data_IF_459513260867
#
_entry.id   IF_459513260867
#
_cell.length_a   1.000
_cell.length_b   1.000
_cell.length_c   1.000
_cell.angle_alpha   90.00
_cell.angle_beta   90.00
_cell.angle_gamma   90.00
#
_symmetry.space_group_name_H-M   'P 1'
#
loop_
_entity.id
_entity.type
_entity.pdbx_description
1 polymer ?
#
# COMPACT_ATOMS: atom_id res chain seq x y z
N UNK A 1 20.71 -1.95 -15.74
CA UNK A 1 20.58 -2.54 -14.62
C UNK A 1 20.26 -3.41 -14.83
N UNK A 2 20.90 -5.23 -15.08
CA UNK A 2 20.80 -5.83 -16.01
C UNK A 2 19.80 -7.42 -15.69
N UNK A 3 19.14 -7.26 -14.18
CA UNK A 3 18.33 -8.25 -13.59
C UNK A 3 17.44 -7.71 -12.93
N UNK A 4 16.49 -6.48 -13.96
CA UNK A 4 15.15 -6.36 -13.61
C UNK A 4 13.81 -7.34 -13.75
N UNK A 5 13.17 -7.70 -13.12
CA UNK A 5 11.90 -8.69 -13.48
C UNK A 5 11.34 -8.25 -14.81
N UNK A 6 10.97 -8.36 -16.00
CA UNK A 6 10.53 -7.83 -16.94
C UNK A 6 8.68 -8.27 -16.60
N UNK A 7 8.24 -8.64 -15.83
CA UNK A 7 7.42 -9.16 -15.96
C UNK A 7 6.26 -8.85 -14.47
N UNK A 8 6.67 -7.98 -13.18
CA UNK A 8 6.12 -7.88 -12.53
C UNK A 8 5.27 -6.24 -12.67
N UNK A 9 3.93 -6.77 -13.23
CA UNK A 9 3.08 -5.42 -13.39
C UNK A 9 1.93 -5.44 -12.28
N UNK A 10 1.88 -4.16 -11.62
CA UNK A 10 0.99 -3.92 -10.59
C UNK A 10 -0.24 -3.94 -10.79
N UNK A 11 -0.99 -4.95 -10.09
CA UNK A 11 -2.49 -4.50 -10.32
C UNK A 11 -3.13 -3.68 -10.50
N UNK A 12 -3.00 -2.59 -9.91
CA UNK A 12 -3.25 -0.89 -10.43
C UNK A 12 -3.05 -0.40 -11.74
N UNK A 13 -1.78 -1.18 -12.16
CA UNK A 13 -1.52 -0.79 -13.61
C UNK A 13 -1.89 -1.37 -14.41
N UNK A 14 -2.25 -2.48 -14.35
CA UNK A 14 -2.98 -3.48 -15.30
C UNK A 14 -4.54 -3.19 -15.61
N UNK A 15 -4.96 -2.77 -14.27
CA UNK A 15 -6.00 -1.88 -14.23
C UNK A 15 -6.76 -0.76 -15.32
N UNK A 16 -5.68 0.12 -14.85
CA UNK A 16 -6.15 1.63 -15.74
C UNK A 16 -5.20 1.34 -17.11
N UNK A 17 -4.60 0.21 -17.20
CA UNK A 17 -3.73 0.29 -19.24
C UNK A 17 -5.19 -0.60 -19.48
N UNK A 18 -5.61 -1.52 -18.86
CA UNK A 18 -6.58 -2.12 -19.81
C UNK A 18 -7.70 -1.27 -20.19
N UNK A 19 -8.35 -0.09 -18.99
CA UNK A 19 -9.95 0.36 -18.76
C UNK A 19 -9.44 1.35 -19.65
N UNK A 20 -8.25 1.66 -20.17
CA UNK A 20 -7.80 2.76 -21.71
C UNK A 20 -8.53 2.34 -22.65
N UNK A 21 -8.94 0.91 -22.44
CA UNK A 21 -9.07 0.42 -24.42
C UNK A 21 -8.37 0.60 -25.52
N UNK A 22 -7.16 1.23 -25.45
CA UNK A 22 -6.12 0.82 -26.92
C UNK A 22 -6.82 0.04 -28.11
N UNK A 23 -7.25 1.09 -29.40
CA UNK A 23 -7.91 0.29 -30.54
C UNK A 23 -6.84 0.95 -31.25
N UNK A 24 -6.99 0.44 -33.28
CA UNK A 24 -6.55 0.65 -34.23
C UNK A 24 -6.62 2.52 -34.52
N UNK A 25 -5.51 3.25 -34.63
CA UNK A 25 -5.32 4.12 -34.86
C UNK A 25 -4.86 5.34 -33.89
N UNK A 26 -5.03 4.55 -32.18
CA UNK A 26 -4.44 5.20 -31.29
C UNK A 26 -2.98 5.81 -31.30
N UNK A 27 -2.78 6.96 -30.91
CA UNK A 27 -1.41 6.97 -30.53
C UNK A 27 -1.11 6.71 -29.04
N UNK A 28 0.74 6.21 -29.02
CA UNK A 28 0.78 6.07 -27.78
C UNK A 28 2.67 6.62 -27.47
N UNK A 29 2.69 6.81 -26.19
CA UNK A 29 4.51 6.45 -25.81
C UNK A 29 4.23 5.58 -25.10
N UNK A 30 5.66 4.98 -25.49
CA UNK A 30 6.54 4.10 -24.36
C UNK A 30 7.90 4.14 -24.13
N UNK A 31 7.70 4.42 -22.89
CA UNK A 31 9.54 4.38 -22.28
C UNK A 31 9.92 2.99 -22.50
N UNK A 32 11.35 3.75 -23.43
CA UNK A 32 12.44 2.47 -23.55
C UNK A 32 14.05 3.06 -23.50
N UNK A 33 14.69 2.66 -22.18
CA UNK A 33 15.95 3.28 -21.86
C UNK A 33 15.92 4.79 -21.91
N UNK A 34 15.32 4.87 -20.76
CA UNK A 34 15.01 6.51 -20.10
C UNK A 34 13.92 7.37 -21.02
N UNK A 35 13.64 6.81 -22.69
CA UNK A 35 13.84 7.61 -23.31
C UNK A 35 11.98 7.24 -23.69
N UNK A 36 11.27 8.24 -24.28
CA UNK A 36 9.89 8.11 -24.74
C UNK A 36 9.95 8.16 -26.43
N UNK A 37 9.25 7.27 -26.85
CA UNK A 37 8.94 6.45 -27.75
C UNK A 37 7.79 6.73 -28.59
N UNK A 38 7.20 7.01 -29.53
CA UNK A 38 6.25 7.52 -30.11
C UNK A 38 5.76 6.06 -30.92
N UNK A 39 4.38 5.65 -31.18
CA UNK A 39 3.78 5.02 -32.30
C UNK A 39 2.54 5.12 -31.73
N UNK A 40 1.92 4.25 -33.32
CA UNK A 40 0.31 4.11 -33.42
C UNK A 40 -0.14 2.64 -32.91
N UNK A 41 -1.27 2.53 -32.55
CA UNK A 41 -1.62 0.52 -32.21
C UNK A 41 -2.47 0.50 -33.56
N UNK A 42 -2.13 -0.62 -34.44
CA UNK A 42 -2.64 -0.89 -35.59
C UNK A 42 -3.89 -1.96 -35.38
N UNK A 43 -3.44 -3.15 -34.71
CA UNK A 43 -4.34 -4.12 -34.66
C UNK A 43 -4.64 -4.37 -32.57
N UNK A 44 -5.77 -4.79 -32.35
CA UNK A 44 -6.07 -5.84 -31.27
C UNK A 44 -6.24 -6.84 -31.36
N UNK A 45 -5.29 -7.73 -31.03
CA UNK A 45 -6.26 -9.39 -30.78
C UNK A 45 -6.48 -9.72 -29.66
N UNK A 46 -7.30 -10.08 -29.01
CA UNK A 46 -8.04 -10.98 -27.69
C UNK A 46 -8.81 -10.15 -26.80
N UNK A 47 -9.39 -8.62 -27.55
CA UNK A 47 -11.16 -8.64 -26.80
C UNK A 47 -11.94 -9.29 -27.26
N UNK A 48 -11.98 -10.25 -27.68
CA UNK A 48 -13.06 -11.21 -27.97
C UNK A 48 -14.19 -10.28 -26.63
N UNK A 49 -15.61 -10.12 -26.68
CA UNK A 49 -16.55 -9.58 -26.33
C UNK A 49 -16.72 -11.02 -25.39
N UNK A 50 -16.91 -11.31 -24.47
CA UNK A 50 -17.51 -12.11 -23.41
C UNK A 50 -18.68 -11.83 -23.11
N UNK A 51 -19.28 -12.63 -24.36
CA UNK A 51 -20.90 -12.90 -24.22
C UNK A 51 -21.10 -13.51 -23.68
N UNK A 52 -22.22 -13.26 -22.61
CA UNK A 52 -22.83 -13.45 -21.35
C UNK A 52 -22.68 -14.81 -21.19
N UNK A 53 -21.94 -15.85 -20.33
CA UNK A 53 -22.62 -16.75 -19.24
C UNK A 53 -22.44 -16.29 -17.82
N UNK A 54 -24.11 -15.49 -18.22
CA UNK A 54 -24.80 -14.97 -16.39
C UNK A 54 -25.82 -15.98 -17.29
N UNK A 55 -25.62 -17.27 -15.96
CA UNK A 55 -26.58 -17.88 -15.54
C UNK A 55 -26.42 -18.93 -15.00
N UNK A 56 -25.56 -19.11 -14.12
CA UNK A 56 -25.61 -20.30 -13.31
C UNK A 56 -24.81 -20.13 -11.78
N UNK A 57 -25.04 -19.24 -10.87
CA UNK A 57 -24.97 -19.58 -9.19
C UNK A 57 -25.40 -17.79 -9.06
N UNK A 58 -26.62 -18.15 -9.08
CA UNK A 58 -27.44 -17.37 -7.83
C UNK A 58 -27.29 -17.62 -6.76
N UNK A 59 -26.49 -17.35 -5.46
CA UNK A 59 -26.33 -18.26 -4.47
C UNK A 59 -24.73 -17.78 -3.71
N UNK A 60 -23.82 -16.81 -3.28
CA UNK A 60 -23.18 -17.05 -2.21
C UNK A 60 -22.54 -15.31 -1.86
N UNK A 61 -23.06 -14.95 -1.02
CA UNK A 61 -22.96 -13.45 -0.22
C UNK A 61 -21.76 -13.05 -0.20
N UNK A 62 -21.44 -11.47 -0.40
CA UNK A 62 -20.52 -11.09 -0.05
C UNK A 62 -19.32 -11.13 0.49
N UNK A 63 -18.44 -11.97 0.28
CA UNK A 63 -17.33 -12.00 1.43
C UNK A 63 -16.55 -13.47 0.72
N UNK A 64 -15.28 -13.02 0.09
CA UNK A 64 -14.58 -14.22 -0.39
C UNK A 64 -13.71 -14.23 -1.69
N UNK A 65 -13.20 -12.88 -2.06
CA UNK A 65 -12.53 -12.87 -3.41
C UNK A 65 -11.27 -13.02 -3.66
N UNK A 66 -10.58 -14.16 -2.80
CA UNK A 66 -9.17 -14.82 -2.95
C UNK A 66 -8.84 -16.47 -2.28
N UNK A 67 -9.86 -17.60 -3.18
CA UNK A 67 -9.34 -18.66 -3.34
C UNK A 67 -8.69 -18.62 -4.74
N UNK A 68 -8.47 -19.56 -4.44
CA UNK A 68 -6.80 -20.69 -6.06
C UNK A 68 -8.03 -20.67 -6.78
N UNK A 69 -8.91 -20.75 -7.00
CA UNK A 69 -9.38 -20.89 -8.29
C UNK A 69 -10.00 -19.63 -8.52
N UNK A 70 -10.40 -18.14 -8.22
CA UNK A 70 -10.67 -17.30 -8.12
C UNK A 70 -9.17 -16.31 -8.58
N UNK A 71 -8.29 -16.58 -8.39
CA UNK A 71 -6.66 -16.42 -9.07
C UNK A 71 -6.52 -17.16 -10.37
N UNK A 72 -6.96 -18.21 -10.34
CA UNK A 72 -6.40 -19.26 -11.67
C UNK A 72 -7.59 -18.00 -12.91
N UNK A 73 -8.75 -17.63 -12.34
CA UNK A 73 -9.38 -17.10 -13.56
C UNK A 73 -9.05 -15.98 -13.82
N UNK A 74 -8.33 -14.85 -12.81
CA UNK A 74 -7.94 -14.07 -13.18
C UNK A 74 -6.70 -13.81 -13.85
N UNK A 75 -5.56 -14.69 -13.69
CA UNK A 75 -4.84 -14.93 -14.47
C UNK A 75 -4.99 -15.48 -16.26
N UNK A 76 -5.79 -16.01 -16.15
CA UNK A 76 -6.19 -16.46 -17.67
C UNK A 76 -6.74 -15.23 -18.22
N UNK A 77 -7.63 -14.14 -17.76
CA UNK A 77 -7.99 -12.63 -17.94
C UNK A 77 -6.89 -11.91 -18.53
N UNK A 78 -5.57 -11.99 -17.39
CA UNK A 78 -4.78 -11.01 -17.47
C UNK A 78 -3.47 -11.28 -18.67
N UNK A 79 -3.87 -12.84 -18.61
CA UNK A 79 -2.61 -13.28 -19.77
C UNK A 79 -3.53 -12.93 -21.23
N UNK A 80 -4.76 -12.94 -21.07
CA UNK A 80 -5.48 -12.25 -22.72
C UNK A 80 -4.89 -10.88 -23.19
N UNK A 81 -4.55 -10.83 -22.52
CA UNK A 81 -4.36 -8.87 -22.41
C UNK A 81 -2.45 -8.52 -23.23
N UNK A 82 -1.76 -9.88 -22.93
CA UNK A 82 -0.25 -9.85 -22.57
C UNK A 82 -0.04 -9.95 -23.99
N UNK A 83 0.63 -8.81 -24.78
CA UNK A 83 1.17 -8.76 -26.20
C UNK A 83 -0.18 -8.85 -26.99
N UNK A 84 -1.32 -8.06 -26.72
CA UNK A 84 -2.49 -8.06 -27.19
C UNK A 84 -2.96 -7.02 -28.46
N UNK A 85 -1.89 -6.21 -28.25
CA UNK A 85 -1.76 -5.05 -29.16
C UNK A 85 -0.62 -4.88 -29.87
N UNK A 86 -0.79 -5.19 -30.99
CA UNK A 86 -0.20 -5.00 -32.04
C UNK A 86 0.51 -3.40 -32.58
N UNK A 87 1.16 -3.00 -32.85
CA UNK A 87 1.71 -1.36 -32.82
C UNK A 87 3.00 -1.30 -33.86
N UNK A 88 2.67 -0.03 -34.30
CA UNK A 88 3.43 0.24 -35.87
C UNK A 88 4.06 1.79 -34.78
N UNK A 89 5.60 2.09 -34.86
CA UNK A 89 6.83 2.57 -34.20
C UNK A 89 6.70 3.98 -35.32
N UNK A 90 7.39 5.04 -34.97
CA UNK A 90 7.31 5.95 -35.99
C UNK A 90 8.62 5.58 -36.94
N UNK A 91 9.25 5.09 -36.09
CA UNK A 91 10.11 4.98 -37.97
C UNK A 91 10.06 3.74 -38.33
N UNK A 92 8.96 3.19 -38.79
CA UNK A 92 8.26 2.03 -39.32
C UNK A 92 8.05 0.76 -38.88
N UNK A 93 8.92 0.32 -37.66
CA UNK A 93 9.33 -1.02 -37.29
C UNK A 93 7.81 -2.01 -36.48
N UNK A 94 7.01 -2.97 -36.64
CA UNK A 94 5.97 -3.10 -35.74
C UNK A 94 6.61 -4.27 -34.97
N UNK A 95 5.49 -4.08 -33.86
CA UNK A 95 5.85 -5.10 -32.83
C UNK A 95 4.89 -5.27 -31.95
N UNK A 96 4.32 -5.96 -30.86
CA UNK A 96 3.90 -6.40 -30.01
C UNK A 96 3.71 -5.74 -28.72
N UNK A 97 2.93 -5.26 -28.43
CA UNK A 97 3.50 -4.80 -26.58
C UNK A 97 1.51 -4.80 -25.97
N UNK A 98 1.83 -4.90 -24.51
CA UNK A 98 1.02 -5.02 -23.99
C UNK A 98 0.00 -4.04 -23.72
N UNK A 99 -1.06 -3.59 -23.34
CA UNK A 99 -2.10 -2.28 -22.94
C UNK A 99 -0.90 -1.63 -21.85
N UNK A 100 -0.43 -2.12 -20.92
CA UNK A 100 0.61 -1.45 -20.09
C UNK A 100 1.74 -0.84 -20.25
N UNK A 101 2.13 -1.15 -21.64
CA UNK A 101 3.42 -0.94 -22.03
C UNK A 101 3.33 0.88 -22.48
N UNK A 102 1.72 0.89 -23.12
CA UNK A 102 1.27 2.09 -23.60
C UNK A 102 1.07 3.42 -22.18
N UNK A 103 1.63 4.55 -22.88
CA UNK A 103 0.60 5.40 -21.96
C UNK A 103 0.51 6.55 -23.04
N UNK A 104 -0.53 7.65 -22.46
CA UNK A 104 -1.02 8.38 -23.62
C UNK A 104 0.27 9.37 -24.06
N UNK A 105 -0.15 10.19 -24.97
CA UNK A 105 0.94 10.76 -25.79
C UNK A 105 0.83 12.46 -24.85
N UNK A 106 1.73 12.90 -24.53
CA UNK A 106 1.46 14.45 -24.06
C UNK A 106 2.38 15.34 -25.27
N UNK A 107 1.18 15.98 -26.13
CA UNK A 107 1.17 16.83 -27.16
C UNK A 107 2.58 17.92 -26.62
N UNK A 108 3.18 18.77 -25.64
CA UNK A 108 4.25 19.29 -25.64
C UNK A 108 5.39 18.43 -25.54
N UNK A 109 5.20 17.37 -25.75
CA UNK A 109 6.22 16.32 -25.51
C UNK A 109 6.96 15.25 -26.38
N UNK A 110 6.37 15.93 -28.12
CA UNK A 110 7.07 15.09 -28.73
C UNK A 110 8.08 15.02 -29.59
N UNK A 111 8.63 14.36 -30.18
CA UNK A 111 10.13 14.32 -30.55
C UNK A 111 10.17 15.29 -32.04
N UNK A 112 11.46 15.49 -32.39
CA UNK A 112 11.41 16.96 -33.32
C UNK A 112 11.40 15.87 -34.68
N UNK A 113 11.95 14.76 -34.84
CA UNK A 113 11.61 13.71 -36.04
C UNK A 113 11.52 12.63 -35.61
N UNK A 114 10.50 12.11 -37.07
CA UNK A 114 9.64 10.89 -36.57
C UNK A 114 10.93 9.81 -36.15
N UNK A 115 9.72 8.85 -35.69
CA UNK A 115 10.60 7.72 -34.93
C UNK A 115 12.41 8.43 -33.95
N UNK A 116 12.35 9.75 -33.61
CA UNK A 116 12.91 10.21 -32.58
C UNK A 116 12.13 10.15 -31.04
N UNK A 117 13.01 10.39 -30.03
CA UNK A 117 12.56 9.80 -28.73
C UNK A 117 12.98 11.24 -27.83
N UNK A 118 12.03 11.09 -26.97
CA UNK A 118 12.50 12.28 -26.23
C UNK A 118 12.67 11.79 -24.51
N UNK A 119 14.05 12.42 -23.86
CA UNK A 119 14.19 11.68 -22.46
C UNK A 119 13.15 12.28 -21.13
N UNK A 120 13.04 10.95 -20.65
CA UNK A 120 11.64 11.02 -19.36
C UNK A 120 12.67 11.44 -18.53
N UNK A 121 11.53 12.82 -18.26
CA UNK A 121 11.77 13.37 -16.54
C UNK A 121 11.84 12.61 -15.28
N UNK A 122 11.96 13.22 -14.51
CA UNK A 122 11.77 12.37 -13.07
C UNK A 122 10.72 12.70 -12.26
N UNK A 123 9.98 13.90 -12.65
CA UNK A 123 8.26 14.36 -12.31
C UNK A 123 7.38 13.05 -13.44
N UNK A 124 7.85 12.49 -14.30
CA UNK A 124 7.03 11.93 -15.37
C UNK A 124 7.56 10.29 -14.83
N UNK A 125 8.35 9.71 -14.28
CA UNK A 125 8.75 8.78 -13.61
C UNK A 125 8.17 8.16 -12.48
N UNK A 126 8.22 9.52 -11.66
CA UNK A 126 7.02 9.47 -10.74
C UNK A 126 5.73 9.30 -10.62
N UNK A 127 4.99 9.95 -11.71
CA UNK A 127 3.74 9.89 -11.78
C UNK A 127 3.09 8.65 -12.54
N UNK A 128 4.21 7.89 -12.96
CA UNK A 128 3.96 6.22 -13.45
C UNK A 128 3.85 5.24 -12.58
N UNK A 129 4.60 5.76 -11.27
CA UNK A 129 4.99 4.81 -10.23
C UNK A 129 4.08 5.30 -9.26
N UNK A 130 3.34 6.22 -9.03
CA UNK A 130 2.15 6.57 -7.95
C UNK A 130 1.34 6.50 -8.45
N UNK A 131 0.08 5.99 -8.43
CA UNK A 131 -1.29 6.14 -8.13
C UNK A 131 -2.26 6.19 -7.38
N UNK A 132 -2.82 7.07 -7.29
CA UNK A 132 -3.74 8.54 -5.59
C UNK A 132 -4.75 6.73 -5.89
N UNK A 133 -4.45 5.47 -5.25
CA UNK A 133 -5.76 4.88 -4.63
C UNK A 133 -6.40 6.02 -3.51
N UNK A 134 -7.31 5.83 -3.83
CA UNK A 134 -8.59 6.64 -2.44
C UNK A 134 -8.15 6.58 -1.33
N UNK A 135 -7.06 5.56 -0.77
CA UNK A 135 -7.28 4.65 0.48
C UNK A 135 -5.43 5.43 0.91
N UNK A 136 -4.74 5.88 0.00
CA UNK A 136 -3.79 6.21 0.43
C UNK A 136 -3.56 7.20 0.95
N UNK A 137 -2.41 7.65 1.68
CA UNK A 137 -1.95 8.84 2.33
C UNK A 137 -1.82 10.13 1.54
N UNK A 138 -2.40 11.27 1.93
CA UNK A 138 -2.20 12.35 1.43
C UNK A 138 -0.95 12.81 1.12
N UNK A 139 -0.16 13.42 0.15
CA UNK A 139 0.78 13.63 0.09
C UNK A 139 1.37 14.47 1.18
N UNK A 140 2.80 14.44 1.70
CA UNK A 140 3.29 14.79 2.82
C UNK A 140 2.68 14.71 4.32
N UNK A 141 1.79 13.58 4.56
CA UNK A 141 1.17 12.95 5.62
C UNK A 141 1.73 11.96 6.48
N UNK A 142 2.87 11.10 5.68
CA UNK A 142 3.66 10.29 6.53
C UNK A 142 4.91 11.02 7.01
N UNK A 143 5.08 12.39 6.72
CA UNK A 143 6.21 13.00 7.47
C UNK A 143 5.09 13.49 8.64
N UNK A 144 4.22 14.12 8.36
CA UNK A 144 3.62 15.06 9.53
C UNK A 144 3.51 13.21 10.61
N UNK A 145 3.27 12.30 10.78
CA UNK A 145 2.71 11.18 11.23
C UNK A 145 4.14 10.63 11.61
N UNK A 146 5.10 10.35 10.86
CA UNK A 146 6.78 10.32 11.80
C UNK A 146 7.10 11.96 12.53
N UNK A 147 6.93 12.99 12.50
CA UNK A 147 6.66 13.97 13.66
C UNK A 147 6.02 13.78 14.61
N UNK A 148 4.52 13.08 14.70
CA UNK A 148 3.88 12.66 15.57
C UNK A 148 4.28 11.54 16.37
N UNK A 149 5.07 10.38 15.55
CA UNK A 149 5.34 9.47 16.20
C UNK A 149 6.81 10.01 17.01
N UNK A 150 7.47 10.95 16.59
CA UNK A 150 8.43 11.14 17.34
C UNK A 150 7.96 12.19 18.57
N UNK A 151 6.90 12.55 19.11
CA UNK A 151 6.64 13.41 19.93
C UNK A 151 5.66 12.28 21.08
N UNK A 152 5.13 11.20 20.21
CA UNK A 152 4.92 9.83 20.95
C UNK A 152 6.41 8.89 21.74
N UNK A 153 7.23 9.44 21.47
CA UNK A 153 8.76 8.29 21.89
C UNK A 153 8.76 9.32 22.85
N UNK A 154 8.70 10.79 23.02
CA UNK A 154 9.07 11.44 24.00
C UNK A 154 8.37 11.59 25.10
N UNK A 155 6.71 11.28 24.66
CA UNK A 155 6.52 10.49 26.49
C UNK A 155 7.11 9.33 27.50
N UNK A 156 7.00 9.46 28.51
CA UNK A 156 7.78 8.96 29.31
C UNK A 156 7.22 7.09 29.68
N UNK A 157 5.92 7.40 29.46
CA UNK A 157 5.00 6.28 28.80
C UNK A 157 5.36 5.31 28.30
N UNK A 158 6.33 5.75 27.02
CA UNK A 158 6.55 5.32 25.61
C UNK A 158 7.57 4.50 25.90
N UNK A 159 8.57 4.61 26.82
CA UNK A 159 9.80 4.22 27.10
C UNK A 159 9.96 3.08 27.06
N UNK A 160 8.76 1.99 27.20
CA UNK A 160 9.32 0.57 26.92
C UNK A 160 9.62 -0.07 25.18
N UNK A 161 9.04 0.73 24.72
CA UNK A 161 8.58 1.08 23.43
C UNK A 161 9.06 1.32 22.00
N UNK A 162 9.81 2.43 22.83
CA UNK A 162 10.92 3.05 21.89
C UNK A 162 11.75 2.18 20.98
N UNK A 163 12.35 1.18 21.57
CA UNK A 163 13.23 0.58 20.31
C UNK A 163 13.02 -0.98 20.37
N UNK A 164 13.53 -2.19 19.97
CA UNK A 164 13.32 -3.31 19.26
C UNK A 164 13.51 -3.76 21.02
N UNK A 165 13.08 -4.71 21.48
CA UNK A 165 13.08 -5.65 22.79
C UNK A 165 14.89 -6.57 22.49
N UNK A 166 15.45 -6.23 23.35
CA UNK A 166 16.62 -6.76 23.67
C UNK A 166 16.49 -8.16 23.67
N UNK A 167 17.12 -9.06 22.98
CA UNK A 167 16.96 -10.57 23.03
C UNK A 167 18.00 -10.82 23.53
N UNK A 168 19.22 -10.20 24.25
CA UNK A 168 20.07 -10.65 25.29
C UNK A 168 19.43 -10.75 26.61
N UNK A 169 18.89 -9.36 26.63
CA UNK A 169 17.86 -9.33 28.26
C UNK A 169 16.57 -10.61 28.34
N UNK A 170 16.13 -10.43 26.96
CA UNK A 170 14.77 -11.14 27.01
C UNK A 170 15.00 -12.30 25.88
N UNK A 171 15.62 -13.34 26.09
CA UNK A 171 15.93 -14.53 24.84
C UNK A 171 14.75 -15.14 24.72
N UNK A 172 13.66 -15.17 25.56
CA UNK A 172 12.57 -16.46 25.32
C UNK A 172 11.32 -15.04 24.39
N UNK A 173 11.36 -14.09 23.91
CA UNK A 173 11.05 -13.22 23.37
C UNK A 173 10.64 -13.67 22.36
N UNK A 174 11.34 -14.30 21.35
CA UNK A 174 11.46 -14.62 20.20
C UNK A 174 10.84 -15.68 19.63
N UNK A 175 10.62 -16.13 20.91
CA UNK A 175 9.73 -18.10 20.86
C UNK A 175 8.16 -17.37 21.25
N UNK A 176 7.97 -16.72 22.46
CA UNK A 176 6.75 -16.08 22.29
C UNK A 176 5.65 -15.19 21.37
N UNK A 177 6.77 -14.38 20.82
CA UNK A 177 6.19 -12.98 19.76
C UNK A 177 6.86 -13.40 18.23
N UNK A 178 5.93 -13.65 17.50
CA UNK A 178 5.94 -13.76 16.26
C UNK A 178 6.52 -12.55 15.42
N UNK A 179 5.69 -11.61 15.60
CA UNK A 179 5.63 -10.55 14.82
C UNK A 179 6.01 -9.32 15.82
N UNK A 180 7.62 -8.87 16.18
CA UNK A 180 7.69 -8.10 16.68
C UNK A 180 7.47 -6.47 16.29
N UNK A 181 7.38 -5.55 16.97
CA UNK A 181 7.62 -4.41 16.53
C UNK A 181 7.32 -3.31 17.41
N UNK A 182 7.86 -1.71 17.14
CA UNK A 182 8.14 -0.97 18.18
C UNK A 182 8.10 0.37 17.58
N UNK A 183 8.38 1.77 18.28
CA UNK A 183 7.80 2.69 17.84
C UNK A 183 8.95 3.28 16.64
N UNK A 184 10.46 3.17 17.32
CA UNK A 184 11.49 3.29 16.02
C UNK A 184 11.21 2.80 14.49
N UNK A 185 10.73 0.91 15.04
CA UNK A 185 10.29 0.43 13.43
C UNK A 185 9.32 1.12 12.67
N UNK A 186 8.15 1.50 13.46
CA UNK A 186 6.66 2.66 12.77
C UNK A 186 7.44 3.73 12.49
N UNK A 187 8.08 4.47 13.26
CA UNK A 187 8.75 5.74 12.73
C UNK A 187 9.30 5.63 11.38
N UNK A 188 10.31 4.56 11.17
CA UNK A 188 11.16 4.48 10.13
C UNK A 188 10.14 3.87 8.56
N UNK A 189 9.22 3.57 9.30
CA UNK A 189 8.40 2.63 7.83
C UNK A 189 7.70 4.15 7.74
N UNK A 190 7.02 5.10 8.15
CA UNK A 190 6.51 6.23 7.81
C UNK A 190 7.73 7.17 7.27
N UNK A 191 8.69 7.18 7.88
CA UNK A 191 9.95 8.03 7.35
C UNK A 191 10.28 7.67 5.50
N UNK A 192 10.17 6.06 5.56
CA UNK A 192 10.35 5.35 4.03
C UNK A 192 8.88 5.23 3.21
N UNK A 193 7.76 5.98 3.11
CA UNK A 193 6.93 5.58 2.69
C UNK A 193 6.14 4.06 2.54
N UNK A 194 6.97 3.40 3.73
CA UNK A 194 6.05 1.74 3.92
C UNK A 194 4.92 1.52 3.71
N UNK A 195 4.59 2.38 4.83
CA UNK A 195 2.66 2.46 4.76
C UNK A 195 2.15 2.73 3.62
N UNK A 196 2.16 2.53 2.72
CA UNK A 196 1.03 2.86 1.82
C UNK A 196 -0.68 3.40 2.21
N UNK A 197 -1.09 2.60 3.27
CA UNK A 197 -2.46 2.56 3.56
C UNK A 197 -2.55 2.93 5.42
N UNK A 198 -3.42 3.88 5.61
CA UNK A 198 -3.60 3.74 7.30
C UNK A 198 -3.74 2.40 7.93
N UNK A 199 -4.70 1.14 6.98
CA UNK A 199 -4.85 -0.27 7.46
C UNK A 199 -3.70 -1.18 7.92
N UNK A 200 -2.44 -0.41 6.96
CA UNK A 200 -1.26 -1.36 7.49
C UNK A 200 -0.35 -0.75 8.60
N UNK A 201 -0.21 1.18 8.75
CA UNK A 201 0.43 1.67 10.21
C UNK A 201 -0.68 0.99 11.73
N UNK A 202 -2.04 0.88 11.28
CA UNK A 202 -2.80 0.58 12.22
C UNK A 202 -2.66 -0.88 12.94
N UNK A 203 -2.48 -1.87 11.72
CA UNK A 203 -2.16 -3.33 12.12
C UNK A 203 -0.80 -3.53 13.15
N UNK A 204 0.31 -2.22 12.52
CA UNK A 204 1.43 -2.56 13.34
C UNK A 204 1.34 -2.12 14.80
N UNK A 205 0.43 -0.83 14.73
CA UNK A 205 0.53 -0.66 16.01
C UNK A 205 -0.33 -1.08 17.10
N UNK A 206 -1.51 -1.62 16.65
CA UNK A 206 -2.06 -3.04 17.42
C UNK A 206 -1.04 -4.14 18.32
N UNK A 207 0.13 -4.43 17.64
CA UNK A 207 1.06 -5.33 18.08
C UNK A 207 1.53 -4.88 19.19
N UNK A 208 1.83 -3.52 19.15
CA UNK A 208 2.18 -3.03 20.53
C UNK A 208 2.08 -3.53 22.01
N UNK A 209 0.00 -3.15 22.15
CA UNK A 209 -0.41 -3.73 22.68
C UNK A 209 -0.76 -5.35 22.82
N UNK A 210 -0.79 -6.10 21.76
CA UNK A 210 -0.61 -7.46 21.47
C UNK A 210 0.18 -8.14 22.09
N UNK A 211 1.53 -7.66 21.66
CA UNK A 211 2.93 -8.57 21.83
C UNK A 211 3.33 -8.52 23.50
N UNK A 212 2.77 -7.17 24.06
CA UNK A 212 2.97 -6.79 25.52
C UNK A 212 1.80 -7.87 26.59
N UNK A 213 0.94 -7.74 26.32
CA UNK A 213 -0.09 -8.96 26.68
C UNK A 213 0.49 -10.40 26.41
N UNK A 214 0.85 -10.57 25.39
CA UNK A 214 1.32 -11.95 25.44
C UNK A 214 2.78 -12.25 25.67
N UNK A 215 3.55 -11.39 26.35
CA UNK A 215 4.70 -11.75 26.80
C UNK A 215 4.98 -11.77 28.53
N UNK A 216 4.22 -10.31 28.57
CA UNK A 216 4.08 -10.10 30.05
C UNK A 216 2.98 -10.62 30.96
N UNK A 217 3.16 -10.86 32.13
CA UNK A 217 1.75 -10.61 32.93
C UNK A 217 0.66 -9.69 32.85
N UNK A 218 -0.74 -10.32 32.53
CA UNK A 218 -1.62 -9.11 32.93
C UNK A 218 -1.97 -8.10 33.81
N UNK A 219 -2.40 -7.43 33.43
CA UNK A 219 -2.80 -6.29 34.50
C UNK A 219 -0.75 -5.70 34.61
N UNK A 220 0.14 -6.12 34.66
CA UNK A 220 1.35 -5.51 34.53
C UNK A 220 1.59 -4.07 34.18
N UNK A 221 2.69 -3.23 34.90
CA UNK A 221 2.50 -1.09 33.92
C UNK A 221 2.74 -1.59 33.00
N UNK A 222 3.80 -2.24 32.39
CA UNK A 222 3.98 -2.94 31.23
C UNK A 222 3.01 -2.78 29.98
N UNK A 223 2.52 -3.53 30.58
CA UNK A 223 0.90 -4.07 29.74
C UNK A 223 -0.09 -2.76 29.51
N UNK A 224 -0.39 -1.90 30.74
CA UNK A 224 -0.92 -0.83 30.78
C UNK A 224 -0.78 0.26 30.10
N UNK A 225 0.90 0.74 29.77
CA UNK A 225 1.16 1.50 29.41
C UNK A 225 1.34 0.85 27.66
N UNK A 226 1.39 -0.12 27.07
CA UNK A 226 1.34 -0.87 25.69
C UNK A 226 -0.07 -0.10 25.29
N UNK A 227 -1.26 -0.65 26.25
CA UNK A 227 -2.40 -0.23 25.89
C UNK A 227 -2.79 1.57 25.66
N UNK A 228 -2.43 2.22 26.28
CA UNK A 228 -2.52 3.68 26.25
C UNK A 228 -1.65 4.10 25.27
N UNK A 229 -0.19 3.74 24.79
CA UNK A 229 0.44 3.78 23.80
C UNK A 229 -0.02 3.36 22.15
N UNK A 230 -0.65 2.23 22.42
CA UNK A 230 -1.46 1.55 21.24
C UNK A 230 -2.94 2.63 21.05
N UNK A 231 -3.38 3.31 21.96
CA UNK A 231 -4.28 3.59 21.73
C UNK A 231 -4.18 5.51 21.02
N UNK A 232 -3.24 5.96 21.79
CA UNK A 232 -2.60 7.09 21.45
C UNK A 232 -2.40 6.96 19.87
N UNK A 233 -1.11 6.07 19.48
CA UNK A 233 -0.75 5.53 18.23
C UNK A 233 -1.96 5.26 17.27
N UNK A 234 -2.68 4.76 17.53
CA UNK A 234 -4.01 4.68 16.75
C UNK A 234 -5.09 6.03 16.40
N UNK A 235 -5.16 6.91 17.29
CA UNK A 235 -5.86 8.23 17.42
C UNK A 235 -4.72 9.38 16.38
N UNK A 236 -3.17 9.28 16.38
CA UNK A 236 -2.90 9.93 15.77
C UNK A 236 -2.57 9.37 14.47
N UNK A 237 -2.74 8.20 14.09
CA UNK A 237 -2.69 7.50 12.37
C UNK A 237 -3.91 7.85 12.35
N UNK A 238 -5.23 8.53 12.57
CA UNK A 238 -6.56 8.23 12.52
C UNK A 238 -6.86 9.69 12.19
N UNK A 239 -6.28 10.79 12.95
CA UNK A 239 -6.45 12.41 13.05
C UNK A 239 -4.93 13.11 12.73
N UNK A 240 -4.61 12.34 11.89
CA UNK A 240 -2.86 13.56 12.05
C UNK A 240 -3.35 14.43 11.39
N UNK A 241 -4.22 15.03 10.78
CA UNK A 241 -4.15 16.72 10.41
C UNK A 241 -4.27 17.45 11.42
N UNK A 242 -4.95 16.82 12.49
CA UNK A 242 -5.28 18.10 13.96
C UNK A 242 -5.33 16.85 15.17
N UNK A 243 -4.28 16.33 15.29
CA UNK A 243 -3.86 16.32 16.56
C UNK A 243 -2.58 16.56 17.58
N UNK A 244 -3.08 17.45 18.43
CA UNK A 244 -1.78 17.49 19.64
C UNK A 244 -1.70 16.02 20.44
N UNK A 245 -0.87 15.84 19.97
CA UNK A 245 -0.03 14.02 20.89
C UNK A 245 -0.07 14.62 22.35
N UNK A 246 0.28 15.40 23.09
CA UNK A 246 0.63 15.49 24.19
C UNK A 246 -0.87 16.02 24.91
N UNK A 247 -1.80 16.60 24.51
CA UNK A 247 -3.26 16.88 25.28
C UNK A 247 -3.75 15.84 24.62
N UNK A 248 -3.42 15.26 23.80
CA UNK A 248 -4.40 13.65 23.69
C UNK A 248 -3.84 12.36 24.35
N UNK A 249 -2.67 12.39 24.84
CA UNK A 249 -1.97 11.71 25.90
C UNK A 249 -2.49 11.87 27.63
N UNK A 250 -2.97 13.16 27.82
CA UNK A 250 -2.98 13.70 28.47
C UNK A 250 -4.35 13.01 29.21
N UNK A 251 -5.23 13.13 27.78
CA UNK A 251 -6.48 12.90 28.13
C UNK A 251 -7.22 11.28 28.26
N UNK A 252 -6.23 10.37 27.35
CA UNK A 252 -5.87 9.10 27.72
C UNK A 252 -5.86 8.73 28.87
N UNK A 253 -4.39 9.31 29.08
CA UNK A 253 -4.09 9.36 30.27
C UNK A 253 -4.94 9.03 31.33
N UNK A 254 -5.10 10.07 31.81
CA UNK A 254 -6.90 10.68 32.90
C UNK A 254 -7.76 9.51 32.85
N UNK A 255 -8.10 9.04 31.84
CA UNK A 255 -9.02 7.90 31.85
C UNK A 255 -8.75 6.70 32.38
N UNK A 256 -7.35 6.17 31.95
CA UNK A 256 -6.65 5.44 32.25
C UNK A 256 -6.68 4.75 33.89
N UNK A 257 -6.81 5.98 34.38
CA UNK A 257 -6.09 6.52 35.87
C UNK A 257 -8.08 5.94 36.53
N UNK A 258 -8.70 6.50 35.90
CA UNK A 258 -10.20 6.23 36.52
C UNK A 258 -10.67 4.73 36.20
N UNK A 259 -10.27 4.13 35.30
CA UNK A 259 -10.76 2.85 35.17
C UNK A 259 -9.89 1.74 35.97
N UNK A 260 -8.82 1.82 37.05
CA UNK A 260 -8.21 1.15 37.81
C UNK A 260 -8.87 -0.23 37.80
N UNK A 261 -10.30 -0.73 38.20
CA UNK A 261 -10.99 -1.40 38.66
C UNK A 261 -11.40 -2.63 37.85
N UNK A 262 -11.34 -2.63 36.37
CA UNK A 262 -11.96 -3.54 35.53
C UNK A 262 -11.53 -4.65 34.73
N UNK A 263 -11.18 -5.64 34.42
CA UNK A 263 -10.60 -6.36 33.19
C UNK A 263 -11.33 -6.50 32.02
N UNK A 264 -10.80 -6.33 30.61
CA UNK A 264 -11.81 -6.14 29.09
C UNK A 264 -12.42 -7.50 29.12
N UNK A 265 -12.05 -8.58 29.60
CA UNK A 265 -13.03 -9.36 29.12
C UNK A 265 -14.10 -9.52 29.20
N UNK A 266 -14.91 -8.07 29.83
CA UNK A 266 -16.56 -8.05 29.64
C UNK A 266 -16.76 -7.15 28.61
N UNK A 267 -15.64 -6.72 28.32
CA UNK A 267 -16.15 -5.57 27.25
C UNK A 267 -16.34 -6.14 26.06
N UNK A 268 -16.00 -6.89 25.58
CA UNK A 268 -15.93 -7.85 24.11
C UNK A 268 -17.60 -8.24 24.04
N UNK A 269 -18.28 -8.72 25.41
CA UNK A 269 -19.74 -9.54 24.82
C UNK A 269 -20.68 -8.24 25.37
N UNK A 270 -20.48 -7.01 25.01
CA UNK A 270 -21.60 -6.12 25.40
C UNK A 270 -22.03 -5.62 24.11
N UNK A 271 -21.07 -5.94 22.78
CA UNK A 271 -21.57 -5.63 21.56
C UNK A 271 -22.52 -6.70 20.88
N UNK A 272 -23.94 -6.91 21.32
CA UNK A 272 -24.22 -8.49 20.25
C UNK A 272 -25.68 -7.64 20.71
#
# INVERSE_FOLDING_TARGET
MPDVIDFLVLRAQYHAAVERRWGPGDRFRCMIDDSWWTGMVVERTGGAEVETEAEAEAGAGEGAGNGPAAARRWAREAASHFLSLKVRWDNGEMERLSPWDLEPIDPNRLPQEPGGAVPVVAGELAALLRRDETHEWEPGACTTLASHVTQLMSLAVAEPFVAPVDLQLYPSYALVVAYPVDLSTVRARFENLFYRRPAAAQFDARYLASNAERFNKPHSPIVRQARLVTDLLLYIISNWQNVDVVVKYHELAASYHSSDDEPLATTLHKVS
#
